data_IF_030913832374
#
_entry.id   IF_030913832374
#
_cell.length_a   1.000
_cell.length_b   1.000
_cell.length_c   1.000
_cell.angle_alpha   90.00
_cell.angle_beta   90.00
_cell.angle_gamma   90.00
#
_symmetry.space_group_name_H-M   'P 1'
#
loop_
_entity.id
_entity.type
_entity.pdbx_description
1 polymer ?
#
# COMPACT_ATOMS: atom_id res chain seq x y z
N UNK A 1 1.03 10.93 4.52
CA UNK A 1 2.15 12.29 3.92
C UNK A 1 2.64 11.30 3.14
N UNK A 2 3.16 12.24 2.16
CA UNK A 2 4.12 12.15 1.14
C UNK A 2 5.62 12.37 1.25
N UNK A 3 6.53 11.21 0.95
CA UNK A 3 7.94 12.18 1.11
C UNK A 3 8.40 11.51 -0.09
N UNK A 4 9.38 12.22 -0.47
CA UNK A 4 10.61 12.23 -1.86
C UNK A 4 11.75 11.41 -1.46
N UNK A 5 12.16 10.37 -1.34
CA UNK A 5 13.68 10.14 -1.39
C UNK A 5 14.53 10.24 -2.46
N UNK A 6 15.39 10.82 -2.49
CA UNK A 6 16.39 10.90 -3.25
C UNK A 6 16.68 9.38 -3.80
N UNK A 7 16.81 9.14 -5.08
CA UNK A 7 17.37 8.00 -5.93
C UNK A 7 19.11 7.88 -5.40
N UNK A 8 19.47 7.89 -4.97
CA UNK A 8 20.55 7.70 -4.60
C UNK A 8 21.35 5.78 -4.30
N UNK A 9 22.36 5.39 -5.18
CA UNK A 9 22.93 4.18 -4.94
C UNK A 9 22.75 3.77 -3.51
N UNK A 10 22.16 4.28 -2.36
CA UNK A 10 22.41 3.57 -1.34
C UNK A 10 21.44 3.01 -0.74
N UNK A 11 21.06 1.75 0.25
CA UNK A 11 20.29 0.56 -0.01
C UNK A 11 19.12 2.13 0.81
N UNK A 12 17.56 2.18 0.09
CA UNK A 12 16.75 2.75 0.80
C UNK A 12 16.47 2.77 1.75
N UNK A 13 16.32 1.16 2.69
CA UNK A 13 16.53 1.13 4.18
C UNK A 13 16.63 1.75 4.82
N UNK A 14 18.26 2.18 4.77
CA UNK A 14 18.98 2.90 5.94
C UNK A 14 18.15 4.41 6.15
N UNK A 15 17.66 4.86 4.64
CA UNK A 15 17.29 6.48 5.01
C UNK A 15 15.95 6.14 5.38
N UNK A 16 14.82 4.76 5.52
CA UNK A 16 13.64 5.08 6.13
C UNK A 16 14.20 5.09 8.07
N UNK A 17 15.02 4.18 8.59
CA UNK A 17 15.06 4.19 10.05
C UNK A 17 15.40 5.48 10.35
N UNK A 18 15.71 6.33 10.37
CA UNK A 18 15.82 7.85 10.90
C UNK A 18 14.78 8.54 10.78
N UNK A 19 13.43 8.26 9.45
CA UNK A 19 12.70 9.05 9.25
C UNK A 19 11.53 8.08 10.59
N UNK A 20 11.18 7.10 10.55
CA UNK A 20 10.95 6.47 11.53
C UNK A 20 11.07 6.47 13.03
N UNK A 21 12.22 6.92 13.44
CA UNK A 21 12.72 7.53 14.60
C UNK A 21 12.35 8.74 15.04
N UNK A 22 12.25 9.48 14.22
CA UNK A 22 11.75 10.76 14.46
C UNK A 22 10.29 10.76 14.59
N UNK A 23 9.62 9.71 14.60
CA UNK A 23 8.35 9.23 15.08
C UNK A 23 8.35 8.53 16.14
N UNK A 24 9.30 7.78 16.73
CA UNK A 24 9.13 7.10 18.58
C UNK A 24 9.23 8.27 19.36
N UNK A 25 8.56 9.10 19.72
CA UNK A 25 8.39 10.00 20.66
C UNK A 25 7.26 9.82 21.39
N UNK A 26 7.75 10.04 22.91
CA UNK A 26 6.42 9.48 23.69
C UNK A 26 4.62 10.39 23.17
N UNK A 27 4.56 11.28 22.49
CA UNK A 27 3.41 12.00 22.09
C UNK A 27 3.14 11.02 21.05
N UNK A 28 3.97 10.16 20.06
CA UNK A 28 3.21 9.45 18.84
C UNK A 28 3.00 7.97 19.54
N UNK A 29 3.39 7.70 20.54
CA UNK A 29 4.07 6.15 20.87
C UNK A 29 2.85 6.26 22.38
N UNK A 30 3.52 6.94 23.39
CA UNK A 30 2.54 7.17 24.76
C UNK A 30 1.39 7.32 24.65
N UNK A 31 1.15 8.69 24.08
CA UNK A 31 -0.19 9.64 24.37
C UNK A 31 -1.25 9.19 23.46
N UNK A 32 -0.43 8.99 22.30
CA UNK A 32 -1.49 8.77 21.29
C UNK A 32 -1.65 7.13 20.69
N UNK A 33 -1.17 6.38 21.23
CA UNK A 33 -0.96 5.36 20.52
C UNK A 33 -1.28 4.66 19.07
N UNK A 34 -0.35 6.37 18.38
CA UNK A 34 -0.37 5.92 17.21
C UNK A 34 1.49 5.81 16.73
N UNK A 35 1.08 4.57 16.35
CA UNK A 35 2.37 3.62 15.26
C UNK A 35 2.55 4.26 13.89
N UNK A 36 3.34 4.51 13.70
CA UNK A 36 3.91 4.95 12.21
C UNK A 36 4.31 3.96 11.36
N UNK A 37 3.45 3.86 10.40
CA UNK A 37 4.12 2.83 9.02
C UNK A 37 4.60 3.89 7.85
N UNK A 38 5.66 3.37 7.33
CA UNK A 38 6.30 3.56 5.87
C UNK A 38 6.63 2.98 4.97
N UNK A 39 5.63 2.93 3.91
CA UNK A 39 5.66 1.76 2.82
C UNK A 39 6.21 2.68 1.61
N UNK A 40 7.18 1.85 1.19
CA UNK A 40 8.36 2.18 0.14
C UNK A 40 8.36 1.15 -1.50
N UNK A 41 8.74 1.65 -2.14
CA UNK A 41 9.04 0.61 -3.23
C UNK A 41 10.63 1.12 -3.30
N UNK A 42 11.25 -0.18 -3.79
CA UNK A 42 12.59 0.27 -3.72
C UNK A 42 13.84 0.95 -5.00
N UNK A 43 12.85 0.73 -6.18
CA UNK A 43 13.30 1.30 -7.19
C UNK A 43 12.71 3.03 -7.77
N UNK A 44 11.42 3.11 -6.35
CA UNK A 44 10.76 4.49 -6.57
C UNK A 44 10.79 5.08 -5.85
N UNK A 45 11.27 6.32 -5.87
CA UNK A 45 11.89 7.77 -4.94
C UNK A 45 10.60 8.21 -3.87
N UNK A 46 9.65 7.34 -4.28
CA UNK A 46 8.42 7.22 -3.25
C UNK A 46 8.40 6.45 -2.00
N UNK A 47 7.91 7.08 -1.12
CA UNK A 47 7.33 6.45 -0.06
C UNK A 47 5.95 6.85 0.64
N UNK A 48 4.92 6.11 1.35
CA UNK A 48 3.58 6.50 1.70
C UNK A 48 4.37 6.66 3.02
N UNK A 49 3.85 7.80 4.08
CA UNK A 49 3.84 7.49 5.63
C UNK A 49 2.57 7.98 6.22
N UNK A 50 1.89 6.82 7.02
CA UNK A 50 0.71 7.17 7.40
C UNK A 50 1.14 6.13 9.17
N UNK A 51 -0.19 6.65 10.00
CA UNK A 51 -0.65 6.45 10.89
C UNK A 51 -1.04 4.79 10.78
N UNK A 52 -0.79 3.93 11.99
CA UNK A 52 -1.67 2.81 11.82
C UNK A 52 -2.46 2.89 13.23
N UNK A 53 -3.73 2.47 13.56
CA UNK A 53 -4.58 1.61 12.52
C UNK A 53 -4.87 2.86 11.34
N UNK A 54 -4.64 2.17 10.08
CA UNK A 54 -4.83 3.25 8.85
C UNK A 54 -6.55 3.65 8.81
N UNK A 55 -6.65 4.81 9.20
CA UNK A 55 -8.32 5.27 9.14
C UNK A 55 -8.72 5.95 7.67
N UNK A 56 -7.98 5.58 6.76
CA UNK A 56 -8.41 6.49 5.20
C UNK A 56 -9.05 4.98 4.53
N UNK A 57 -10.07 5.27 3.55
CA UNK A 57 -10.88 4.51 3.11
C UNK A 57 -10.10 4.15 1.38
N UNK A 58 -9.35 5.27 0.97
CA UNK A 58 -8.74 5.06 -0.56
C UNK A 58 -7.16 4.71 -0.30
N UNK A 59 -6.95 3.72 -1.09
CA UNK A 59 -5.89 3.10 -0.19
C UNK A 59 -5.14 2.61 -1.66
N UNK A 60 -4.04 3.50 -2.40
CA UNK A 60 -3.24 3.16 -3.88
C UNK A 60 -1.65 2.46 -3.15
N UNK A 61 -1.70 1.44 -3.57
CA UNK A 61 -0.56 0.03 -3.63
C UNK A 61 0.16 -0.18 -4.94
N UNK A 62 1.20 0.21 -4.84
CA UNK A 62 2.53 -0.10 -5.80
C UNK A 62 3.14 -0.96 -5.84
N UNK A 63 2.47 -2.06 -6.22
CA UNK A 63 3.26 -3.40 -6.48
C UNK A 63 4.93 -3.03 -6.64
N UNK A 64 6.55 -3.83 -6.52
CA UNK A 64 5.98 -4.25 -4.86
C UNK A 64 6.31 -3.78 -4.21
N UNK A 65 5.92 -3.38 -2.43
CA UNK A 65 6.21 -3.18 -1.58
C UNK A 65 6.78 -3.28 -0.33
N UNK A 66 7.65 -2.64 0.18
CA UNK A 66 8.47 -2.71 1.54
C UNK A 66 7.68 -2.12 2.59
N UNK A 67 7.63 -2.42 4.08
CA UNK A 67 7.03 -1.77 4.95
C UNK A 67 7.82 -2.16 6.12
N UNK A 68 8.00 -0.70 6.48
CA UNK A 68 8.56 -0.30 8.16
C UNK A 68 7.40 0.28 9.32
N UNK A 69 7.80 -0.58 10.36
CA UNK A 69 6.76 0.64 11.37
C UNK A 69 7.33 0.69 12.72
N UNK A 70 6.97 1.82 13.55
CA UNK A 70 7.13 1.87 14.74
C UNK A 70 6.64 0.94 16.16
N UNK A 71 5.29 0.00 15.55
CA UNK A 71 4.66 -0.83 15.93
C UNK A 71 6.02 -1.94 16.51
N UNK A 72 5.70 -2.54 17.19
CA UNK A 72 6.57 -4.02 17.89
C UNK A 72 5.98 -4.87 17.59
N UNK A 73 4.91 -5.04 17.11
CA UNK A 73 3.93 -6.23 16.82
C UNK A 73 3.37 -5.82 15.41
N UNK A 74 4.18 -7.02 14.78
CA UNK A 74 3.50 -7.05 12.91
C UNK A 74 1.93 -7.76 12.89
N UNK A 75 1.24 -7.15 13.53
CA UNK A 75 -0.30 -7.26 13.63
C UNK A 75 -1.07 -6.53 12.29
N UNK A 76 -0.10 -5.97 11.05
CA UNK A 76 -0.46 -6.00 9.81
C UNK A 76 -1.65 -5.95 9.47
N UNK A 77 -2.56 -7.11 10.05
CA UNK A 77 -4.01 -7.34 9.10
C UNK A 77 -4.83 -6.63 9.68
N UNK A 78 -5.37 -5.87 10.80
CA UNK A 78 -6.43 -4.73 11.17
C UNK A 78 -6.14 -3.31 10.77
N UNK A 79 -4.46 -3.45 10.26
CA UNK A 79 -4.67 -1.85 9.80
C UNK A 79 -5.52 -1.59 8.67
N UNK A 80 -5.98 -2.34 8.12
CA UNK A 80 -6.26 -1.90 6.63
C UNK A 80 -7.80 -1.99 6.50
N UNK A 81 -8.41 -2.28 7.70
CA UNK A 81 -9.85 -2.59 7.86
C UNK A 81 -10.81 -1.52 7.46
N UNK A 82 -10.08 -0.50 7.40
CA UNK A 82 -10.66 0.55 6.88
C UNK A 82 -10.96 0.92 5.47
N UNK A 83 -10.11 -0.06 4.63
CA UNK A 83 -9.55 0.13 3.53
C UNK A 83 -10.79 -0.53 2.08
N UNK A 84 -11.79 0.84 1.80
CA UNK A 84 -13.17 0.23 1.24
C UNK A 84 -12.62 0.61 -0.76
N UNK A 85 -11.20 1.07 -0.82
CA UNK A 85 -11.28 1.21 -2.40
C UNK A 85 -9.81 1.32 -2.16
N UNK A 86 -9.29 0.01 -3.36
CA UNK A 86 -7.80 -0.30 -3.57
C UNK A 86 -7.45 -0.27 -4.81
N UNK A 87 -6.49 0.55 -5.23
CA UNK A 87 -5.68 1.43 -6.42
C UNK A 87 -4.60 0.20 -6.53
N UNK A 88 -4.57 -0.82 -7.25
CA UNK A 88 -3.73 -1.46 -7.17
C UNK A 88 -2.86 -1.35 -8.46
N UNK A 89 -1.31 -1.12 -8.82
CA UNK A 89 -0.68 -0.60 -9.61
C UNK A 89 0.43 -1.53 -9.57
N UNK A 90 1.21 -2.37 -10.56
CA UNK A 90 2.00 -2.87 -10.74
C UNK A 90 3.17 -2.51 -11.83
N UNK A 91 4.19 -2.14 -11.34
CA UNK A 91 5.84 -2.08 -11.43
C UNK A 91 6.31 -3.37 -12.34
N UNK A 92 6.31 -3.63 -13.22
CA UNK A 92 6.67 -4.94 -14.35
C UNK A 92 7.97 -5.46 -14.27
N UNK A 93 8.93 -4.29 -13.16
CA UNK A 93 10.48 -4.51 -12.73
C UNK A 93 10.58 -5.44 -11.82
N UNK A 94 9.65 -6.01 -11.37
CA UNK A 94 10.08 -6.72 -9.95
C UNK A 94 9.16 -7.77 -9.45
N UNK A 95 9.65 -9.13 -9.53
CA UNK A 95 8.55 -10.50 -9.53
C UNK A 95 8.97 -11.02 -7.81
N UNK A 96 10.07 -10.61 -7.24
CA UNK A 96 10.76 -11.23 -5.40
C UNK A 96 10.02 -10.72 -4.56
N UNK A 97 8.78 -9.98 -4.67
CA UNK A 97 8.15 -9.71 -2.72
C UNK A 97 6.57 -10.25 -2.73
N UNK A 98 6.66 -11.05 -1.83
CA UNK A 98 5.45 -11.38 -1.31
C UNK A 98 4.62 -10.52 -0.04
N UNK A 99 4.12 -9.09 -0.49
CA UNK A 99 2.95 -8.80 0.90
C UNK A 99 2.31 -9.57 1.61
N UNK A 100 2.47 -9.44 2.57
CA UNK A 100 1.68 -10.02 3.69
C UNK A 100 0.16 -8.94 3.95
N UNK A 101 -0.18 -8.00 3.18
CA UNK A 101 -1.03 -6.90 3.93
C UNK A 101 -2.22 -7.47 2.89
N UNK A 102 -3.52 -7.33 3.72
CA UNK A 102 -4.57 -8.35 3.30
C UNK A 102 -5.65 -6.98 3.89
N UNK A 103 -6.36 -6.83 2.16
CA UNK A 103 -7.70 -5.95 2.43
C UNK A 103 -9.42 -6.98 2.47
N UNK A 104 -9.99 -6.94 4.31
CA UNK A 104 -10.87 -7.54 3.71
C UNK A 104 -11.82 -7.12 3.61
N UNK A 105 -12.12 -5.88 2.91
CA UNK A 105 -13.26 -4.47 3.22
C UNK A 105 -13.60 -3.86 1.89
N UNK A 106 -12.76 -4.79 0.91
CA UNK A 106 -12.71 -3.71 -0.15
C UNK A 106 -13.84 -3.76 -1.33
N UNK A 107 -14.25 -2.80 -1.22
CA UNK A 107 -15.85 -2.33 -2.58
C UNK A 107 -15.58 -1.95 -3.38
N UNK A 108 -14.28 -2.00 -3.90
CA UNK A 108 -13.78 -1.50 -5.15
C UNK A 108 -12.82 -1.10 -5.11
N UNK A 109 -12.36 -1.89 -6.63
CA UNK A 109 -10.63 -2.21 -7.06
C UNK A 109 -10.65 -2.05 -8.44
N UNK A 110 -9.30 -0.90 -8.53
CA UNK A 110 -9.14 -0.30 -9.80
C UNK A 110 -7.56 -1.12 -9.94
N UNK A 111 -7.72 -2.21 -11.03
CA UNK A 111 -6.39 -2.38 -11.56
C UNK A 111 -5.65 -2.30 -12.82
N UNK A 112 -4.75 -2.26 -12.61
CA UNK A 112 -3.76 -2.01 -13.86
C UNK A 112 -3.35 -3.14 -14.18
N UNK A 113 -3.64 -3.61 -15.66
CA UNK A 113 -3.03 -4.69 -16.26
C UNK A 113 -1.60 -4.32 -17.30
N UNK A 114 -0.98 -5.77 -16.59
CA UNK A 114 -1.49 -6.84 -16.71
C UNK A 114 -1.42 -7.12 -14.84
N UNK A 115 -2.58 -8.17 -14.66
CA UNK A 115 -2.51 -8.10 -12.97
C UNK A 115 -2.05 -9.71 -12.83
N UNK A 116 -1.17 -9.50 -11.50
CA UNK A 116 -0.66 -10.63 -11.05
C UNK A 116 -1.00 -11.51 -10.30
N UNK A 117 -0.31 -12.51 -9.85
CA UNK A 117 -1.17 -13.51 -8.90
C UNK A 117 -1.57 -12.81 -7.38
N UNK A 118 -0.26 -12.22 -7.22
CA UNK A 118 -0.66 -10.92 -5.72
C UNK A 118 -1.49 -10.36 -5.71
N UNK A 119 -1.90 -9.92 -6.46
CA UNK A 119 -3.44 -8.69 -6.24
C UNK A 119 -4.87 -9.80 -5.51
N UNK A 120 -4.65 -11.18 -5.88
CA UNK A 120 -5.87 -12.10 -5.60
C UNK A 120 -4.86 -12.85 -4.12
N UNK A 121 -4.19 -12.23 -3.52
CA UNK A 121 -3.32 -12.95 -2.32
C UNK A 121 -3.53 -11.87 -1.15
N UNK A 122 -3.73 -10.40 -1.57
CA UNK A 122 -4.29 -9.24 -1.06
C UNK A 122 -5.40 -9.17 -0.74
N UNK A 123 -6.87 -9.38 -1.69
CA UNK A 123 -8.17 -9.64 -1.35
C UNK A 123 -8.62 -11.04 -1.11
N UNK A 124 -8.24 -11.39 0.15
CA UNK A 124 -8.80 -12.79 0.04
C UNK A 124 -10.22 -13.10 0.04
N UNK A 125 -11.06 -11.98 -0.04
CA UNK A 125 -12.37 -12.06 0.23
C UNK A 125 -13.26 -10.91 -0.70
N UNK A 126 -13.71 -11.71 -1.97
CA UNK A 126 -14.52 -10.30 -3.11
C UNK A 126 -16.14 -10.13 -2.62
N UNK A 127 -16.44 -10.91 -1.21
CA UNK A 127 -17.75 -10.93 -1.45
C UNK A 127 -18.71 -9.58 -1.19
N UNK A 128 -17.57 -8.29 -0.95
CA UNK A 128 -17.73 -7.45 -0.70
C UNK A 128 -18.02 -6.27 -2.32
N UNK A 129 -16.87 -7.27 -2.82
CA UNK A 129 -16.53 -5.59 -3.86
C UNK A 129 -17.89 -5.81 -4.76
N UNK A 130 -18.19 -4.35 -5.30
CA UNK A 130 -19.32 -3.91 -5.62
C UNK A 130 -19.04 -3.27 -7.33
N UNK A 131 -17.86 -2.39 -7.39
CA UNK A 131 -17.13 -2.13 -8.95
C UNK A 131 -15.59 -2.55 -8.44
N UNK A 132 -15.29 -3.49 -10.16
CA UNK A 132 -14.29 -3.44 -10.66
C UNK A 132 -14.03 -2.89 -11.66
N UNK A 133 -12.49 -2.10 -11.59
CA UNK A 133 -12.43 -1.22 -12.52
C UNK A 133 -10.88 -1.75 -13.33
N UNK A 134 -10.71 -1.63 -14.88
CA UNK A 134 -9.97 -2.13 -15.09
C UNK A 134 -8.84 -1.73 -16.34
N UNK A 135 -7.76 -1.12 -16.21
CA UNK A 135 -7.18 -0.31 -17.22
C UNK A 135 -5.79 -1.35 -17.53
N UNK A 136 -5.73 -0.90 -18.90
CA UNK A 136 -4.50 -1.53 -19.23
C UNK A 136 -3.33 -0.38 -19.14
N UNK A 137 -2.08 -0.96 -19.00
CA UNK A 137 -1.14 -0.27 -18.72
C UNK A 137 -0.48 0.60 -19.67
N UNK A 138 -0.51 0.69 -20.82
CA UNK A 138 -0.15 1.47 -21.70
C UNK A 138 -1.16 2.66 -21.72
N UNK A 139 -0.28 3.61 -21.49
CA UNK A 139 -0.37 4.97 -21.43
C UNK A 139 -0.76 5.60 -22.78
N UNK A 140 -1.79 6.05 -23.12
CA UNK A 140 -2.24 6.96 -24.58
C UNK A 140 -4.22 6.66 -24.76
N UNK A 141 -4.83 5.57 -24.44
CA UNK A 141 -6.20 5.95 -24.88
C UNK A 141 -6.76 5.38 -22.91
N UNK A 142 -7.37 6.38 -22.43
CA UNK A 142 -8.56 6.54 -21.43
C UNK A 142 -9.57 5.32 -21.54
N UNK A 143 -9.35 4.12 -21.94
CA UNK A 143 -10.35 3.11 -21.75
C UNK A 143 -10.09 2.54 -20.27
N UNK A 144 -11.30 2.88 -19.79
CA UNK A 144 -11.66 2.63 -18.72
C UNK A 144 -12.75 1.36 -18.50
N UNK A 145 -12.25 0.26 -18.30
CA UNK A 145 -13.50 -0.70 -18.18
C UNK A 145 -13.80 -1.01 -17.12
N UNK A 146 -15.08 -0.73 -16.92
CA UNK A 146 -15.99 -0.63 -15.44
C UNK A 146 -17.07 -1.97 -15.21
N UNK A 147 -16.81 -2.54 -14.35
CA UNK A 147 -17.87 -4.15 -14.06
C UNK A 147 -18.49 -3.74 -12.58
N UNK A 148 -19.85 -4.22 -12.83
CA UNK A 148 -20.31 -3.37 -11.33
C UNK A 148 -20.86 -4.70 -11.12
N UNK A 149 -20.60 -5.50 -9.96
CA UNK A 149 -21.40 -6.67 -9.59
C UNK A 149 -22.53 -6.65 -8.31
N UNK A 150 -23.62 -6.33 -9.21
CA UNK A 150 -25.29 -6.81 -8.67
C UNK A 150 -25.36 -7.86 -7.36
#
# INVERSE_FOLDING_TARGET
MRFHFKKYNSNNEEQIDPVLDSFRTRFWLDEHCWFVQCDWNPENSFAGIYTIPFAFSDFEFVFPVISKSTCPTNNDQSTYDCVRRLIYKLDLNQYLYESKIEFFNIQDLSLALPATHHVWSMVPKFNRLRVLRVSSSTEHSQHIESYIFK
#
